data_IF_385672317330
#
_entry.id   IF_385672317330
#
_cell.length_a   1.000
_cell.length_b   1.000
_cell.length_c   1.000
_cell.angle_alpha   90.00
_cell.angle_beta   90.00
_cell.angle_gamma   90.00
#
_symmetry.space_group_name_H-M   'P 1'
#
loop_
_entity.id
_entity.type
_entity.pdbx_description
1 polymer ?
#
# COMPACT_ATOMS: atom_id res chain seq x y z
N UNK A 1 7.01 -3.39 -28.97
CA UNK A 1 5.79 -4.39 -28.23
C UNK A 1 4.86 -4.84 -29.81
N UNK A 2 4.00 -5.80 -29.85
CA UNK A 2 3.43 -6.23 -30.47
C UNK A 2 1.84 -5.65 -30.41
N UNK A 3 0.74 -5.21 -31.09
CA UNK A 3 -0.29 -4.71 -31.11
C UNK A 3 -1.21 -5.69 -30.31
N UNK A 4 -0.88 -6.48 -30.45
CA UNK A 4 -1.63 -8.22 -29.86
C UNK A 4 -1.23 -7.78 -28.53
N UNK A 5 -0.13 -7.16 -27.81
CA UNK A 5 0.36 -7.15 -26.55
C UNK A 5 -0.48 -6.14 -25.89
N UNK A 6 -0.12 -4.91 -26.21
CA UNK A 6 -0.64 -3.86 -25.59
C UNK A 6 -2.58 -4.20 -25.74
N UNK A 7 -3.04 -4.52 -26.37
CA UNK A 7 -4.98 -4.98 -26.36
C UNK A 7 -4.38 -5.68 -25.07
N UNK A 8 -4.15 -7.01 -24.98
CA UNK A 8 -3.82 -7.81 -23.72
C UNK A 8 -3.74 -6.92 -22.17
N UNK A 9 -2.48 -6.19 -22.38
CA UNK A 9 -2.55 -5.16 -21.05
C UNK A 9 -3.29 -4.64 -21.15
N UNK A 10 -3.93 -3.96 -21.62
CA UNK A 10 -4.64 -3.05 -21.53
C UNK A 10 -6.79 -3.56 -21.13
N UNK A 11 -6.90 -4.98 -21.69
CA UNK A 11 -7.63 -5.66 -20.70
C UNK A 11 -7.48 -5.97 -19.66
N UNK A 12 -6.16 -6.62 -19.67
CA UNK A 12 -5.98 -6.94 -17.89
C UNK A 12 -6.03 -5.67 -17.07
N UNK A 13 -5.77 -4.57 -17.26
CA UNK A 13 -5.78 -3.72 -16.58
C UNK A 13 -7.45 -3.18 -16.14
N UNK A 14 -8.00 -3.18 -17.33
CA UNK A 14 -9.51 -2.67 -17.38
C UNK A 14 -9.98 -3.70 -16.13
N UNK A 15 -9.46 -5.30 -16.04
CA UNK A 15 -10.43 -5.93 -15.53
C UNK A 15 -10.31 -5.97 -13.91
N UNK A 16 -8.55 -5.34 -13.66
CA UNK A 16 -8.40 -5.30 -12.03
C UNK A 16 -8.73 -3.95 -12.25
N UNK A 17 -8.80 -3.29 -12.42
CA UNK A 17 -9.35 -1.52 -12.24
C UNK A 17 -11.01 -1.91 -11.61
N UNK A 18 -11.74 -2.69 -12.33
CA UNK A 18 -13.18 -3.22 -12.47
C UNK A 18 -13.69 -3.87 -11.12
N UNK A 19 -12.48 -4.78 -10.82
CA UNK A 19 -12.36 -6.24 -9.65
C UNK A 19 -12.18 -5.30 -8.55
N UNK A 20 -11.41 -4.13 -8.14
CA UNK A 20 -10.60 -3.23 -6.94
C UNK A 20 -12.09 -2.47 -6.96
N UNK A 21 -12.77 -2.10 -7.58
CA UNK A 21 -14.14 -1.61 -7.38
C UNK A 21 -15.23 -2.34 -6.63
N UNK A 22 -15.04 -3.48 -7.48
CA UNK A 22 -16.41 -4.38 -6.70
C UNK A 22 -15.93 -5.36 -5.18
N UNK A 23 -14.92 -5.81 -5.55
CA UNK A 23 -14.51 -6.30 -3.96
C UNK A 23 -14.12 -4.84 -3.01
N UNK A 24 -13.82 -3.46 -3.60
CA UNK A 24 -14.02 -2.96 -2.11
C UNK A 24 -14.89 -2.37 -1.89
N UNK A 25 -16.09 -2.23 -2.46
CA UNK A 25 -17.24 -2.31 -2.18
C UNK A 25 -18.19 -3.49 -1.49
N UNK A 26 -18.12 -5.04 -1.99
CA UNK A 26 -18.59 -5.93 -1.56
C UNK A 26 -17.83 -6.89 -0.36
N UNK A 27 -16.22 -6.74 -0.51
CA UNK A 27 -15.74 -8.58 0.62
C UNK A 27 -15.35 -9.07 -1.18
N UNK A 28 -14.34 -9.86 -0.65
CA UNK A 28 -14.12 -10.87 -1.92
C UNK A 28 -15.12 -12.29 -1.86
N UNK A 29 -16.71 -12.26 -0.85
CA UNK A 29 -17.62 -13.27 -0.68
C UNK A 29 -18.72 -12.31 -1.56
N UNK A 30 -18.99 -11.03 -1.28
CA UNK A 30 -19.96 -10.73 -1.84
C UNK A 30 -19.69 -10.07 -3.02
N UNK A 31 -18.82 -10.01 -3.81
CA UNK A 31 -18.11 -9.39 -5.37
C UNK A 31 -18.59 -10.74 -6.40
N UNK A 32 -19.23 -10.28 -7.04
CA UNK A 32 -19.60 -10.98 -8.29
C UNK A 32 -18.39 -11.17 -9.77
N UNK A 33 -18.16 -11.69 -10.19
CA UNK A 33 -17.55 -12.10 -11.48
C UNK A 33 -17.88 -11.05 -12.71
N UNK A 34 -19.80 -11.63 -12.52
CA UNK A 34 -20.34 -10.78 -13.51
C UNK A 34 -20.52 -9.40 -13.27
N UNK A 35 -20.40 -8.62 -12.37
CA UNK A 35 -20.76 -6.88 -12.32
C UNK A 35 -19.21 -6.61 -12.68
N UNK A 36 -18.18 -7.68 -12.17
CA UNK A 36 -16.81 -6.37 -12.83
C UNK A 36 -16.66 -6.78 -13.94
N UNK A 37 -17.55 -8.19 -14.91
CA UNK A 37 -17.39 -8.11 -16.19
C UNK A 37 -18.19 -6.91 -16.82
N UNK A 38 -19.35 -6.46 -16.37
CA UNK A 38 -20.24 -5.71 -16.58
C UNK A 38 -19.46 -3.91 -16.12
N UNK A 39 -18.99 -3.61 -15.25
CA UNK A 39 -17.78 -2.65 -14.83
C UNK A 39 -16.77 -2.35 -16.10
N UNK A 40 -16.12 -3.47 -16.29
CA UNK A 40 -15.20 -3.32 -16.93
C UNK A 40 -15.54 -2.95 -18.55
N UNK A 41 -16.69 -3.55 -19.26
CA UNK A 41 -17.60 -3.03 -20.53
C UNK A 41 -17.01 -4.94 -21.05
N UNK A 42 -16.14 -5.74 -20.44
CA UNK A 42 -15.96 -7.16 -20.96
C UNK A 42 -17.00 -8.02 -20.80
N UNK A 43 -17.04 -9.50 -21.48
CA UNK A 43 -17.87 -10.97 -21.49
C UNK A 43 -17.06 -11.49 -19.84
N UNK A 44 -17.66 -11.99 -18.88
CA UNK A 44 -17.36 -12.91 -17.87
C UNK A 44 -16.37 -13.83 -18.25
N UNK A 45 -16.38 -14.30 -19.86
CA UNK A 45 -15.19 -15.50 -20.14
C UNK A 45 -14.06 -14.96 -20.12
N UNK A 46 -13.44 -13.62 -20.38
CA UNK A 46 -12.64 -13.05 -20.80
C UNK A 46 -12.16 -13.34 -19.20
N UNK A 47 -12.58 -12.29 -17.93
CA UNK A 47 -12.15 -12.49 -16.43
C UNK A 47 -11.52 -13.99 -16.17
N UNK A 48 -12.31 -15.30 -16.59
CA UNK A 48 -12.08 -16.20 -16.68
C UNK A 48 -10.48 -16.50 -17.00
N UNK A 49 -10.24 -16.38 -18.51
CA UNK A 49 -9.31 -16.65 -19.45
C UNK A 49 -8.10 -15.70 -18.88
N UNK A 50 -8.55 -14.69 -18.39
CA UNK A 50 -6.94 -13.91 -18.10
C UNK A 50 -6.92 -14.41 -16.66
N UNK A 51 -7.50 -14.38 -15.20
CA UNK A 51 -7.21 -14.55 -14.25
C UNK A 51 -7.83 -16.15 -13.57
N UNK A 52 -8.22 -17.11 -14.89
CA UNK A 52 -8.59 -18.31 -14.04
C UNK A 52 -9.82 -18.49 -13.16
N UNK A 53 -9.44 -17.98 -12.05
CA UNK A 53 -10.45 -17.69 -10.65
C UNK A 53 -10.74 -16.52 -10.37
N UNK A 54 -11.41 -16.16 -9.07
CA UNK A 54 -12.19 -15.11 -8.64
C UNK A 54 -11.06 -14.83 -7.05
N UNK A 55 -10.74 -16.04 -6.95
CA UNK A 55 -9.38 -16.29 -5.96
C UNK A 55 -8.29 -15.67 -6.50
N UNK A 56 -7.53 -15.96 -7.77
CA UNK A 56 -6.93 -15.71 -7.97
C UNK A 56 -6.97 -14.03 -8.67
N UNK A 57 -7.80 -13.69 -9.02
CA UNK A 57 -8.08 -12.22 -9.79
C UNK A 57 -8.11 -11.04 -8.85
N UNK A 58 -8.77 -11.72 -7.20
CA UNK A 58 -8.58 -11.17 -6.03
C UNK A 58 -7.07 -10.97 -5.66
N UNK A 59 -6.54 -12.11 -5.91
CA UNK A 59 -5.00 -11.88 -5.66
C UNK A 59 -4.20 -10.76 -6.30
N UNK A 60 -4.51 -11.01 -7.80
CA UNK A 60 -3.97 -9.83 -8.48
C UNK A 60 -4.10 -8.27 -8.32
N UNK A 61 -5.54 -8.03 -7.55
CA UNK A 61 -5.99 -6.94 -7.00
C UNK A 61 -5.23 -6.34 -5.46
N UNK A 62 -5.05 -7.24 -4.90
CA UNK A 62 -3.97 -7.30 -3.91
C UNK A 62 -2.74 -6.66 -4.01
N UNK A 63 -2.24 -7.32 -5.08
CA UNK A 63 -0.86 -7.82 -5.59
C UNK A 63 -0.14 -6.38 -6.13
N UNK A 64 -1.46 -5.74 -6.68
CA UNK A 64 -1.53 -4.68 -7.27
C UNK A 64 -1.43 -3.31 -6.34
N UNK A 65 -2.27 -3.61 -5.05
CA UNK A 65 -2.23 -2.60 -3.81
C UNK A 65 -0.60 -2.45 -3.50
N UNK A 66 0.07 -3.83 -3.42
CA UNK A 66 1.20 -4.10 -2.94
C UNK A 66 2.63 -3.69 -3.45
N UNK A 67 2.43 -3.68 -4.61
CA UNK A 67 3.39 -3.25 -5.76
C UNK A 67 3.03 -1.49 -6.56
N UNK A 68 2.22 -1.09 -5.80
CA UNK A 68 2.00 0.48 -6.18
C UNK A 68 3.58 1.06 -5.08
N UNK A 69 3.97 0.07 -4.02
CA UNK A 69 4.17 0.63 -3.25
C UNK A 69 6.07 0.74 -3.24
N UNK A 70 6.98 1.42 -4.60
CA UNK A 70 8.10 1.78 -5.20
C UNK A 70 8.00 2.82 -4.69
N UNK A 71 8.71 3.40 -3.47
CA UNK A 71 9.39 3.81 -3.02
C UNK A 71 11.08 4.44 -2.75
N UNK A 72 11.52 5.60 -2.29
CA UNK A 72 13.42 5.39 -1.80
C UNK A 72 13.50 4.21 -1.02
N UNK A 73 12.93 3.97 -0.32
CA UNK A 73 13.36 2.80 0.70
C UNK A 73 13.27 1.43 0.32
N UNK A 74 12.51 1.11 -0.93
CA UNK A 74 13.29 -0.45 -1.73
C UNK A 74 14.83 -0.10 -2.56
N UNK A 75 14.94 0.93 -2.50
CA UNK A 75 16.48 1.24 -3.27
C UNK A 75 17.42 2.04 -2.47
N UNK A 76 17.08 1.81 -1.35
CA UNK A 76 17.58 2.33 0.10
C UNK A 76 19.10 1.57 -0.09
N UNK A 77 20.17 2.35 0.82
CA UNK A 77 21.69 1.23 1.30
C UNK A 77 22.04 1.55 2.45
N UNK A 78 22.83 1.05 2.86
CA UNK A 78 23.59 1.78 4.15
C UNK A 78 24.16 2.97 3.90
N UNK A 79 24.26 3.37 2.49
CA UNK A 79 25.37 4.55 2.34
C UNK A 79 24.81 5.79 2.36
N UNK A 80 22.97 5.73 2.44
CA UNK A 80 21.76 6.67 2.25
C UNK A 80 21.97 7.21 3.83
N UNK A 81 21.22 8.45 3.55
CA UNK A 81 20.39 9.16 4.64
C UNK A 81 19.12 8.63 5.46
N UNK A 82 18.93 8.27 6.79
CA UNK A 82 17.76 7.60 7.01
C UNK A 82 16.94 8.49 7.36
N UNK A 83 16.94 9.50 8.05
CA UNK A 83 16.22 10.53 7.71
C UNK A 83 15.07 10.88 6.51
N UNK A 84 16.04 11.06 5.49
CA UNK A 84 15.92 11.58 4.05
C UNK A 84 14.42 10.05 3.72
N UNK A 85 15.42 9.01 3.69
CA UNK A 85 14.55 7.68 3.06
C UNK A 85 13.62 7.36 4.09
N UNK A 86 13.28 7.46 5.31
CA UNK A 86 12.54 7.37 6.05
C UNK A 86 10.95 8.57 5.96
N UNK A 87 11.62 9.69 5.95
CA UNK A 87 10.69 10.83 5.68
C UNK A 87 9.68 10.80 4.53
N UNK A 88 10.14 10.42 3.31
CA UNK A 88 10.26 10.00 1.59
C UNK A 88 9.26 8.96 2.04
N UNK A 89 9.74 8.10 3.18
CA UNK A 89 8.61 6.50 2.42
C UNK A 89 7.46 7.37 3.26
N UNK A 90 7.42 7.56 4.46
CA UNK A 90 6.06 8.15 5.35
C UNK A 90 5.22 8.95 4.28
N UNK A 91 6.08 9.86 3.76
CA UNK A 91 5.13 10.73 2.69
C UNK A 91 4.61 9.94 1.46
N UNK A 92 5.22 9.22 1.10
CA UNK A 92 4.70 8.25 -0.19
C UNK A 92 3.46 8.02 -0.06
N UNK A 93 3.54 6.83 1.24
CA UNK A 93 2.72 6.20 1.99
C UNK A 93 1.22 6.70 2.08
N UNK A 94 1.55 7.89 2.90
CA UNK A 94 0.35 8.96 3.34
C UNK A 94 -0.48 9.50 1.69
N UNK A 95 0.79 9.93 0.75
CA UNK A 95 -0.46 10.61 -0.42
C UNK A 95 -1.23 9.09 -0.98
N UNK A 96 -0.65 8.34 -0.93
CA UNK A 96 -0.99 6.64 -1.47
C UNK A 96 -2.22 6.39 -0.99
N UNK A 97 -2.71 6.75 1.00
CA UNK A 97 -3.57 6.59 1.56
C UNK A 97 -4.75 7.22 1.27
N UNK A 98 -4.87 8.48 0.90
CA UNK A 98 -5.22 9.76 0.47
C UNK A 98 -5.87 9.43 -0.72
N UNK A 99 -5.04 9.25 -2.13
CA UNK A 99 -5.45 9.23 -3.26
C UNK A 99 -6.12 7.46 -3.22
N UNK A 100 -5.77 6.14 -2.71
CA UNK A 100 -6.04 4.80 -3.30
C UNK A 100 -6.37 4.55 -2.35
N UNK A 101 -7.41 4.86 -1.46
CA UNK A 101 -8.13 4.46 -0.39
C UNK A 101 -8.71 3.28 -0.32
N UNK A 102 -9.42 3.03 -1.64
CA UNK A 102 -9.83 1.56 -1.31
C UNK A 102 -9.28 0.39 -1.53
N UNK A 103 -8.08 0.28 -2.24
CA UNK A 103 -7.14 -0.15 -1.81
C UNK A 103 -6.37 -1.16 -0.37
N UNK A 104 -6.06 0.00 0.38
CA UNK A 104 -5.51 0.14 1.04
C UNK A 104 -7.02 -0.67 2.33
N UNK A 105 -7.48 -0.31 2.16
CA UNK A 105 -9.12 -0.92 2.90
C UNK A 105 -9.07 -2.39 2.56
N UNK A 106 -9.43 -2.97 1.51
CA UNK A 106 -9.13 -4.19 1.05
C UNK A 106 -7.92 -5.20 1.63
N UNK A 107 -7.13 -4.48 1.41
CA UNK A 107 -5.90 -5.38 2.36
C UNK A 107 -5.74 -5.59 3.36
N UNK A 108 -6.28 -4.17 4.32
CA UNK A 108 -6.94 -4.60 5.77
C UNK A 108 -7.84 -5.27 6.08
N UNK A 109 -8.90 -5.42 5.24
CA UNK A 109 -9.95 -6.91 5.37
C UNK A 109 -9.34 -7.38 5.11
N UNK A 110 -8.91 -8.15 4.61
CA UNK A 110 -8.24 -9.29 4.12
C UNK A 110 -7.14 -9.64 5.37
N UNK A 111 -6.20 -8.83 5.74
CA UNK A 111 -5.19 -9.65 6.83
C UNK A 111 -6.51 -9.38 8.31
N UNK A 112 -7.42 -8.55 8.58
CA UNK A 112 -8.20 -8.97 9.63
C UNK A 112 -8.94 -9.65 9.50
N UNK A 113 -9.48 -10.47 8.69
CA UNK A 113 -9.94 -11.69 8.09
C UNK A 113 -8.68 -13.16 8.23
N UNK A 114 -7.59 -12.78 8.39
CA UNK A 114 -6.43 -13.77 9.04
C UNK A 114 -5.78 -14.09 7.31
N UNK A 115 -6.17 -13.35 6.37
CA UNK A 115 -5.15 -13.54 5.19
C UNK A 115 -5.20 -14.78 4.28
N UNK A 116 -6.56 -15.28 4.21
CA UNK A 116 -6.84 -16.66 3.45
C UNK A 116 -6.60 -16.64 2.09
N UNK A 117 -6.45 -15.87 1.57
CA UNK A 117 -6.19 -15.76 0.11
C UNK A 117 -4.93 -14.94 0.07
N UNK A 118 -4.53 -14.17 0.46
CA UNK A 118 -2.95 -13.73 0.58
C UNK A 118 -1.75 -14.72 1.77
N UNK A 119 -1.78 -15.53 1.74
CA UNK A 119 -1.33 -16.35 2.81
C UNK A 119 0.14 -16.49 2.18
N UNK A 120 0.42 -16.55 0.84
CA UNK A 120 1.04 -17.36 0.15
C UNK A 120 2.02 -16.15 -0.39
N UNK A 121 1.32 -15.12 -0.68
CA UNK A 121 1.79 -13.59 -0.90
C UNK A 121 2.67 -12.85 0.18
N UNK A 122 1.98 -12.86 1.47
CA UNK A 122 2.61 -12.50 2.64
C UNK A 122 4.28 -13.12 2.95
N UNK A 123 3.83 -14.68 2.63
CA UNK A 123 4.68 -15.25 2.82
C UNK A 123 6.64 -15.46 1.59
N UNK A 124 6.32 -15.70 0.26
CA UNK A 124 7.03 -15.50 -0.97
C UNK A 124 7.43 -13.81 -0.97
N UNK A 125 6.46 -13.48 -0.96
CA UNK A 125 6.65 -11.69 -1.72
C UNK A 125 6.67 -10.64 -0.70
N UNK A 126 6.00 -10.53 0.44
CA UNK A 126 5.95 -9.64 1.57
C UNK A 126 7.17 -9.89 2.48
N UNK A 127 7.17 -10.90 3.05
CA UNK A 127 8.12 -11.30 3.74
C UNK A 127 9.74 -11.13 3.77
N UNK A 128 10.06 -11.50 2.52
CA UNK A 128 11.54 -11.46 1.77
C UNK A 128 11.96 -9.81 1.56
N UNK A 129 10.92 -8.77 1.06
CA UNK A 129 11.17 -7.22 1.15
C UNK A 129 10.96 -7.14 2.66
N UNK A 130 10.37 -6.81 3.27
CA UNK A 130 9.87 -7.07 4.86
C UNK A 130 12.03 -7.44 5.71
N UNK A 131 12.11 -8.52 5.44
CA UNK A 131 13.55 -8.80 6.34
C UNK A 131 14.36 -8.03 5.44
N UNK A 132 14.54 -7.69 4.00
CA UNK A 132 15.43 -6.81 3.47
C UNK A 132 15.80 -5.67 4.22
N UNK A 133 14.49 -4.87 4.45
CA UNK A 133 14.49 -3.57 4.51
C UNK A 133 14.41 -3.59 6.48
N UNK A 134 13.79 -4.41 7.43
CA UNK A 134 14.44 -4.64 8.51
C UNK A 134 16.21 -4.85 8.67
N UNK A 135 17.15 -5.92 7.68
CA UNK A 135 18.44 -5.58 7.69
C UNK A 135 19.19 -4.57 7.71
N UNK A 136 18.19 -3.62 6.41
CA UNK A 136 18.57 -1.91 6.23
C UNK A 136 19.05 -0.94 7.46
N UNK A 137 18.00 -1.32 7.87
CA UNK A 137 17.30 -0.60 9.21
C UNK A 137 18.58 -0.65 10.33
N UNK A 138 18.55 -2.16 10.85
CA UNK A 138 19.59 -2.59 11.45
C UNK A 138 21.10 -1.84 11.36
N UNK A 139 21.27 -2.40 9.95
CA UNK A 139 22.69 -1.67 9.48
C UNK A 139 22.75 -0.23 9.36
N UNK A 140 21.77 0.72 9.24
CA UNK A 140 21.80 2.17 9.92
C UNK A 140 22.40 2.30 11.52
N UNK A 141 21.62 1.36 12.36
CA UNK A 141 21.93 1.50 13.57
C UNK A 141 22.77 1.14 13.84
N UNK A 142 23.79 -0.21 13.12
CA UNK A 142 25.28 -0.48 13.70
C UNK A 142 26.14 0.43 13.49
N UNK A 143 25.62 0.88 12.37
CA UNK A 143 26.50 2.07 11.87
C UNK A 143 26.54 3.24 12.70
N UNK A 144 25.52 3.98 13.48
CA UNK A 144 25.18 4.78 14.33
C UNK A 144 24.70 5.72 13.39
N UNK A 145 24.02 5.72 12.77
CA UNK A 145 23.25 6.81 11.64
C UNK A 145 21.61 7.18 12.49
N UNK A 146 21.16 6.02 13.41
CA UNK A 146 20.04 6.30 13.71
C UNK A 146 20.05 5.73 15.16
N UNK A 147 19.12 5.89 16.06
CA UNK A 147 18.78 5.24 17.47
C UNK A 147 18.58 3.95 17.05
N UNK A 148 19.18 2.89 17.94
CA UNK A 148 18.76 1.71 18.87
C UNK A 148 16.86 1.48 18.66
N UNK A 149 16.29 0.84 17.88
CA UNK A 149 14.88 0.58 17.64
C UNK A 149 14.83 -1.32 17.11
N UNK A 150 13.74 -1.08 17.83
CA UNK A 150 13.17 -2.77 17.01
C UNK A 150 12.50 -2.00 15.57
N UNK A 151 13.67 -2.01 14.22
CA UNK A 151 13.58 -2.54 13.13
C UNK A 151 11.95 -2.85 12.21
N UNK A 152 11.55 -4.06 13.07
CA UNK A 152 10.35 -4.60 12.55
C UNK A 152 8.83 -3.70 12.90
N UNK A 153 8.91 -3.52 14.48
CA UNK A 153 7.60 -2.73 14.69
C UNK A 153 8.08 -1.14 14.25
N UNK A 154 9.17 -0.48 13.83
CA UNK A 154 9.09 0.75 13.16
C UNK A 154 8.12 1.04 11.72
N UNK A 155 8.87 -0.41 10.89
CA UNK A 155 8.19 -0.57 9.78
C UNK A 155 6.32 -0.82 9.75
N UNK A 156 6.02 -1.67 10.94
CA UNK A 156 4.53 -1.65 11.77
C UNK A 156 3.57 -0.70 11.98
N UNK A 157 5.04 0.82 12.49
CA UNK A 157 4.17 1.76 13.04
C UNK A 157 4.44 2.42 11.82
N UNK A 158 5.11 2.68 11.18
CA UNK A 158 4.99 4.08 9.59
C UNK A 158 3.40 3.18 8.59
N UNK A 159 3.27 2.00 8.64
CA UNK A 159 2.38 1.02 8.00
C UNK A 159 0.99 2.17 8.69
N UNK A 160 1.01 1.34 10.27
CA UNK A 160 -0.47 1.50 10.91
C UNK A 160 -0.67 3.64 10.71
N UNK A 161 0.08 4.18 11.14
CA UNK A 161 -0.03 5.44 11.10
C UNK A 161 -0.16 5.93 9.85
N UNK A 162 0.41 6.00 8.96
CA UNK A 162 -0.07 6.63 7.42
C UNK A 162 -1.41 5.54 6.36
N UNK A 163 -1.41 4.47 6.92
CA UNK A 163 -2.71 3.39 6.29
C UNK A 163 -3.82 4.25 6.81
N UNK A 164 -3.85 4.41 8.25
CA UNK A 164 -5.29 4.71 8.58
C UNK A 164 -5.88 6.00 8.19
N UNK A 165 -5.50 6.66 7.13
CA UNK A 165 -6.13 7.65 6.83
C UNK A 165 -6.95 7.14 5.32
N UNK A 166 -6.44 6.29 4.98
CA UNK A 166 -7.41 5.32 4.45
C UNK A 166 -8.35 4.17 4.82
N UNK A 167 -7.94 3.30 5.72
CA UNK A 167 -8.32 2.81 6.12
C UNK A 167 -9.61 2.81 7.16
N UNK A 168 -9.23 4.20 7.92
CA UNK A 168 -10.65 4.54 8.78
C UNK A 168 -10.99 6.01 8.49
N UNK A 169 -10.69 6.37 7.16
CA UNK A 169 -11.36 7.51 6.48
C UNK A 169 -12.60 7.81 6.95
N UNK A 170 -13.47 7.10 7.11
CA UNK A 170 -14.81 7.57 7.40
C UNK A 170 -15.09 7.68 9.17
N UNK A 171 -14.34 7.61 9.81
CA UNK A 171 -14.48 7.53 11.01
C UNK A 171 -13.48 8.85 11.09
N UNK A 172 -12.10 9.83 10.28
CA UNK A 172 -11.32 10.87 10.53
C UNK A 172 -12.52 11.60 10.05
N UNK A 173 -13.08 11.87 8.95
CA UNK A 173 -14.36 12.50 8.28
C UNK A 173 -15.30 12.74 9.63
N UNK A 174 -15.60 12.04 9.89
CA UNK A 174 -16.72 12.24 11.08
C UNK A 174 -16.45 13.06 12.47
N UNK A 175 -15.28 12.63 12.21
CA UNK A 175 -14.09 12.93 13.84
C UNK A 175 -13.95 14.73 13.71
N UNK A 176 -13.54 14.97 12.43
CA UNK A 176 -13.04 16.41 11.88
C UNK A 176 -14.22 17.16 11.83
N UNK A 177 -15.51 16.39 11.05
CA UNK A 177 -16.46 16.86 10.84
C UNK A 177 -16.57 17.94 9.45
N UNK A 178 -15.19 16.99 8.42
CA UNK A 178 -15.10 17.34 6.98
C UNK A 178 -15.92 16.15 6.37
N UNK A 179 -15.37 16.36 4.69
CA UNK A 179 -16.43 15.71 4.14
C UNK A 179 -15.03 15.42 3.18
N UNK A 180 -13.78 15.63 3.56
CA UNK A 180 -13.02 14.71 2.22
C UNK A 180 -11.28 15.10 3.03
N UNK A 181 -10.63 14.42 2.87
CA UNK A 181 -9.14 15.05 2.88
C UNK A 181 -8.59 15.76 2.02
N UNK A 182 -7.73 17.12 2.37
CA UNK A 182 -7.48 17.96 1.54
C UNK A 182 -5.88 17.82 1.27
N UNK A 183 -4.98 18.54 0.21
CA UNK A 183 -3.87 18.38 0.01
C UNK A 183 -3.29 19.14 1.92
N UNK A 184 -3.85 20.39 1.94
CA UNK A 184 -3.47 20.91 3.27
C UNK A 184 -3.36 19.76 4.65
N UNK A 185 -4.19 18.99 4.62
CA UNK A 185 -4.07 17.45 5.12
C UNK A 185 -3.07 16.61 5.38
N UNK A 186 -2.77 17.16 3.60
CA UNK A 186 -1.55 15.54 3.54
C UNK A 186 -0.31 16.03 3.98
N UNK A 187 -0.13 18.02 4.18
CA UNK A 187 0.86 18.43 3.97
C UNK A 187 1.31 18.17 6.20
N UNK A 188 0.15 18.91 6.62
CA UNK A 188 0.22 18.36 8.20
C UNK A 188 0.40 17.48 8.61
N UNK A 189 -0.36 16.12 8.08
CA UNK A 189 -0.11 14.98 8.58
C UNK A 189 0.91 14.03 8.26
N UNK A 190 1.61 14.61 7.21
CA UNK A 190 2.73 14.30 6.75
C UNK A 190 4.19 14.84 7.27
N UNK A 191 3.70 15.79 7.74
CA UNK A 191 5.01 16.44 8.99
C UNK A 191 4.94 16.05 9.94
N UNK A 192 3.79 15.82 10.90
CA UNK A 192 3.53 15.55 12.01
C UNK A 192 4.35 13.70 12.37
N UNK A 193 3.06 12.98 11.18
CA UNK A 193 3.89 11.67 11.43
C UNK A 193 5.58 11.79 10.98
N UNK A 194 5.97 12.18 10.49
CA UNK A 194 7.34 12.24 9.81
C UNK A 194 8.34 12.83 11.63
N UNK A 195 7.97 13.94 12.03
CA UNK A 195 8.58 14.57 13.08
C UNK A 195 8.67 13.82 14.57
N UNK A 196 7.09 12.66 14.41
CA UNK A 196 6.96 11.86 15.76
C UNK A 196 8.25 10.50 15.64
N UNK A 197 7.94 10.11 14.32
CA UNK A 197 8.70 8.59 14.14
C UNK A 197 10.50 8.73 14.13
N UNK A 198 10.84 10.05 13.04
CA UNK A 198 12.35 10.35 12.73
C UNK A 198 12.61 10.63 14.15
N UNK A 199 11.96 11.32 15.29
CA UNK A 199 12.35 12.11 16.76
C UNK A 199 12.05 11.49 17.33
N UNK A 200 11.43 10.05 17.07
CA UNK A 200 11.91 8.71 17.68
C UNK A 200 12.76 7.62 17.63
N UNK A 201 13.57 8.17 16.20
CA UNK A 201 14.63 7.65 15.69
C UNK A 201 15.84 8.55 16.22
N UNK A 202 15.89 9.20 16.60
CA UNK A 202 16.66 10.01 17.42
C UNK A 202 16.96 11.03 15.90
N UNK A 203 16.48 10.98 14.55
CA UNK A 203 17.04 11.80 13.65
C UNK A 203 16.10 13.49 13.61
N UNK A 204 16.68 13.79 12.84
CA UNK A 204 15.69 15.50 12.42
C UNK A 204 15.02 15.17 11.14
N UNK A 205 14.31 16.34 10.93
CA UNK A 205 13.29 16.31 9.65
C UNK A 205 14.80 16.24 8.52
N UNK A 206 14.76 16.02 7.45
CA UNK A 206 15.22 16.81 6.23
C UNK A 206 14.91 17.96 5.78
N UNK A 207 15.54 18.84 4.96
CA UNK A 207 15.10 20.16 4.79
C UNK A 207 14.09 20.07 3.38
N UNK A 208 13.21 21.01 3.97
CA UNK A 208 11.97 21.03 2.31
C UNK A 208 12.52 21.40 1.60
N UNK A 209 12.84 20.44 0.34
CA UNK A 209 12.90 20.48 -1.07
C UNK A 209 12.05 21.30 -2.02
#
# INVERSE_FOLDING_TARGET
MSKRQNNREEVFVKILDAAEIEFGLKGYNGASLQHIAERAGLPKPNIIYYFQSKANLYKHVLDQTLMGWNDLFDRATLNDDPAEVLDSFIRVKLKQSFEKGVASRLFAMEVIGGANHIGDFLKEELRPWFMSRVNLLQGWMDAGKMQQRDPASLIYMIWATTQHYADFEAQILALNGTQSLTEEDLLRVGDTISNIILGGCGLSLPPKS
#
